data_IF_463520820837
#
_entry.id   IF_463520820837
#
_cell.length_a   1.000
_cell.length_b   1.000
_cell.length_c   1.000
_cell.angle_alpha   90.00
_cell.angle_beta   90.00
_cell.angle_gamma   90.00
#
_symmetry.space_group_name_H-M   'P 1'
#
loop_
_entity.id
_entity.type
_entity.pdbx_description
1 polymer ?
#
# COMPACT_ATOMS: atom_id res chain seq x y z
N UNK A 1 8.86 19.56 25.42
CA UNK A 1 9.11 20.17 23.90
C UNK A 1 7.97 19.90 23.22
N UNK A 2 6.96 20.56 22.64
CA UNK A 2 5.80 20.00 22.13
C UNK A 2 5.76 20.06 20.62
N UNK A 3 5.99 19.13 19.78
CA UNK A 3 6.24 19.01 18.46
C UNK A 3 4.91 19.22 17.79
N UNK A 4 4.61 20.38 17.25
CA UNK A 4 3.20 20.65 16.68
C UNK A 4 3.05 19.54 15.76
N UNK A 5 1.71 18.48 15.57
CA UNK A 5 1.88 17.82 14.50
C UNK A 5 1.06 18.72 13.45
N UNK A 6 1.84 19.17 12.54
CA UNK A 6 1.17 19.58 11.02
C UNK A 6 0.76 18.43 10.30
N UNK A 7 -0.48 18.86 9.85
CA UNK A 7 -1.59 17.83 8.96
C UNK A 7 -0.85 17.62 7.59
N UNK A 8 -0.76 16.36 7.68
CA UNK A 8 -0.32 16.34 6.07
C UNK A 8 -2.07 15.67 5.23
N UNK A 9 -2.63 16.54 4.82
CA UNK A 9 -3.52 16.18 3.50
C UNK A 9 -3.38 15.87 2.43
N UNK A 10 -2.41 14.77 2.33
CA UNK A 10 -2.55 14.41 0.79
C UNK A 10 -3.87 14.06 0.26
N UNK A 11 -3.70 14.74 -0.70
CA UNK A 11 -5.23 14.31 -1.97
C UNK A 11 -5.19 12.63 -1.72
N UNK A 12 -5.73 11.50 -1.57
CA UNK A 12 -6.53 10.19 -1.22
C UNK A 12 -7.30 10.73 -1.99
N UNK A 13 -7.46 10.36 -3.34
CA UNK A 13 -8.65 9.62 -4.02
C UNK A 13 -9.45 8.63 -3.38
N UNK A 14 -9.97 8.91 -2.57
CA UNK A 14 -11.14 7.51 -2.21
C UNK A 14 -12.44 7.51 -3.01
N UNK A 15 -11.97 6.17 -4.28
CA UNK A 15 -13.45 5.84 -4.99
C UNK A 15 -13.95 4.78 -3.57
N UNK A 16 -14.42 5.04 -2.35
CA UNK A 16 -15.13 4.38 -1.87
C UNK A 16 -16.18 3.65 -2.71
N UNK A 17 -16.17 2.09 -3.58
CA UNK A 17 -17.35 1.69 -3.83
C UNK A 17 -17.56 0.91 -2.91
N UNK A 18 -18.71 1.86 -2.37
CA UNK A 18 -19.93 0.93 -0.99
C UNK A 18 -21.20 0.23 -2.37
N UNK A 19 -20.34 -0.75 -2.32
CA UNK A 19 -21.71 -2.01 -2.96
C UNK A 19 -23.08 -1.43 -1.64
N UNK A 20 -23.97 -1.02 -2.21
CA UNK A 20 -25.17 -1.41 -1.56
C UNK A 20 -26.62 -1.86 -2.64
N UNK A 21 -26.62 -3.38 -2.68
CA UNK A 21 -27.51 -4.13 -3.07
C UNK A 21 -28.46 -3.58 -2.32
N UNK A 22 -29.54 -3.36 -2.85
CA UNK A 22 -31.22 -3.02 -3.09
C UNK A 22 -32.06 -2.80 -4.28
N UNK A 23 -31.73 -3.26 -5.01
CA UNK A 23 -33.18 -3.62 -5.84
C UNK A 23 -34.79 -2.11 -5.97
N UNK A 24 -34.52 -2.00 -7.55
CA UNK A 24 -35.86 -1.93 -8.14
C UNK A 24 -36.51 -0.78 -8.34
N UNK A 25 -37.03 -0.41 -10.16
CA UNK A 25 -37.93 0.27 -10.56
C UNK A 25 -38.33 1.79 -10.62
N UNK A 26 -37.91 2.59 -11.47
CA UNK A 26 -38.98 3.21 -11.88
C UNK A 26 -38.61 4.26 -12.97
N UNK A 27 -38.65 3.76 -13.98
CA UNK A 27 -38.36 4.84 -15.21
C UNK A 27 -39.32 6.61 -14.97
N UNK A 28 -38.83 7.39 -14.86
CA UNK A 28 -39.55 8.74 -15.11
C UNK A 28 -38.97 9.64 -15.42
N UNK A 29 -38.86 10.44 -16.45
CA UNK A 29 -38.88 11.42 -17.02
C UNK A 29 -37.91 12.50 -15.83
N UNK A 30 -36.59 12.82 -16.74
CA UNK A 30 -35.86 14.26 -16.74
C UNK A 30 -36.69 14.93 -17.06
N UNK A 31 -37.74 15.98 -16.78
CA UNK A 31 -38.35 17.07 -17.54
C UNK A 31 -37.58 18.01 -16.25
N UNK A 32 -36.74 19.00 -16.27
CA UNK A 32 -36.84 20.51 -15.84
C UNK A 32 -37.70 20.77 -14.99
N UNK A 33 -37.82 21.25 -14.14
CA UNK A 33 -38.09 22.35 -13.30
C UNK A 33 -36.83 22.87 -12.38
N UNK A 34 -36.84 24.30 -13.30
CA UNK A 34 -35.63 25.20 -12.64
C UNK A 34 -36.10 25.63 -11.26
N UNK A 35 -35.60 25.13 -9.88
CA UNK A 35 -36.00 25.57 -8.76
C UNK A 35 -34.98 26.10 -8.58
N UNK A 36 -35.02 27.70 -7.84
CA UNK A 36 -33.98 28.75 -7.93
C UNK A 36 -33.17 28.03 -7.09
N UNK A 37 -31.61 27.81 -6.55
CA UNK A 37 -30.70 28.21 -5.79
C UNK A 37 -29.87 28.23 -6.42
N UNK A 38 -29.51 29.59 -5.98
CA UNK A 38 -28.19 30.50 -6.32
C UNK A 38 -27.21 29.78 -5.26
N UNK A 39 -26.89 28.64 -5.61
CA UNK A 39 -25.81 28.43 -4.61
C UNK A 39 -24.40 28.49 -5.18
N UNK A 40 -24.57 30.16 -5.10
CA UNK A 40 -22.89 30.69 -5.40
C UNK A 40 -21.84 29.49 -5.53
N UNK A 41 -21.63 28.65 -6.05
CA UNK A 41 -20.02 28.12 -5.99
C UNK A 41 -18.81 28.78 -4.96
N UNK A 42 -18.50 28.52 -3.86
CA UNK A 42 -17.79 29.44 -3.10
C UNK A 42 -16.22 29.55 -3.38
N UNK A 43 -16.25 30.53 -3.57
CA UNK A 43 -14.81 30.72 -4.19
C UNK A 43 -13.89 29.77 -4.37
N UNK A 44 -13.52 28.90 -3.16
CA UNK A 44 -12.89 27.80 -3.25
C UNK A 44 -12.94 26.31 -3.88
N UNK A 45 -14.45 26.37 -4.61
CA UNK A 45 -15.39 25.44 -5.07
C UNK A 45 -14.59 25.33 -6.84
N UNK A 46 -15.08 27.09 -7.04
CA UNK A 46 -14.18 27.39 -8.20
C UNK A 46 -13.05 27.18 -8.82
N UNK A 47 -12.17 27.29 -7.92
CA UNK A 47 -10.93 27.63 -7.79
C UNK A 47 -10.47 25.92 -7.77
N UNK A 48 -10.82 25.26 -7.14
CA UNK A 48 -11.03 23.37 -7.03
C UNK A 48 -10.75 23.10 -8.71
N UNK A 49 -12.18 23.15 -8.74
CA UNK A 49 -13.11 22.95 -9.94
C UNK A 49 -11.46 23.05 -11.53
N UNK A 50 -11.24 24.97 -11.42
CA UNK A 50 -10.15 25.77 -12.21
C UNK A 50 -8.52 24.29 -12.20
N UNK A 51 -8.74 24.03 -10.82
CA UNK A 51 -7.21 23.51 -11.00
C UNK A 51 -7.52 22.08 -11.43
N UNK A 52 -8.55 21.39 -10.92
CA UNK A 52 -8.72 20.05 -12.04
C UNK A 52 -9.00 19.98 -13.63
N UNK A 53 -9.10 21.03 -14.10
CA UNK A 53 -9.21 21.67 -15.29
C UNK A 53 -8.08 21.67 -16.09
N UNK A 54 -7.21 22.35 -15.11
CA UNK A 54 -6.03 22.79 -15.38
C UNK A 54 -4.99 21.67 -15.78
N UNK A 55 -5.08 20.73 -14.30
CA UNK A 55 -4.38 19.56 -13.93
C UNK A 55 -4.65 18.34 -15.86
N UNK A 56 -5.79 18.56 -15.91
CA UNK A 56 -6.30 17.90 -16.89
C UNK A 56 -5.57 18.24 -18.40
N UNK A 57 -5.93 19.87 -18.56
CA UNK A 57 -4.70 20.01 -19.43
C UNK A 57 -3.22 19.85 -19.93
N UNK A 58 -2.71 20.09 -18.37
CA UNK A 58 -1.30 19.48 -17.82
C UNK A 58 -0.92 17.96 -18.34
N UNK A 59 -1.81 17.28 -18.22
CA UNK A 59 -2.09 15.96 -18.62
C UNK A 59 -1.77 15.05 -19.83
N UNK A 60 -2.87 16.18 -20.88
CA UNK A 60 -2.49 16.00 -22.33
C UNK A 60 -1.42 16.20 -22.92
N UNK A 61 -0.91 17.05 -22.36
CA UNK A 61 0.81 17.47 -22.57
C UNK A 61 1.85 16.09 -22.81
N UNK A 62 2.13 15.98 -23.90
CA UNK A 62 3.16 14.70 -24.41
C UNK A 62 4.73 15.44 -24.11
N UNK A 63 5.06 14.86 -22.87
CA UNK A 63 6.28 15.27 -22.62
C UNK A 63 8.00 14.68 -23.07
N UNK A 64 8.65 15.38 -23.60
CA UNK A 64 9.49 14.86 -24.18
C UNK A 64 10.40 13.89 -23.68
N UNK A 65 11.10 12.99 -24.46
CA UNK A 65 11.82 11.72 -23.86
C UNK A 65 12.67 11.67 -23.21
N UNK A 66 13.97 12.85 -23.39
CA UNK A 66 14.26 13.45 -22.23
C UNK A 66 14.10 13.42 -20.95
N UNK A 67 13.36 13.97 -20.75
CA UNK A 67 12.47 13.91 -19.31
C UNK A 67 12.00 12.84 -19.13
N UNK A 68 12.83 12.35 -17.94
CA UNK A 68 12.59 11.49 -17.03
C UNK A 68 11.38 11.56 -15.83
N UNK A 69 11.83 12.66 -15.03
CA UNK A 69 10.98 13.07 -13.91
C UNK A 69 10.63 14.57 -13.96
N UNK A 70 8.91 14.81 -14.25
CA UNK A 70 8.69 16.62 -13.95
C UNK A 70 7.72 16.91 -13.29
N UNK A 71 8.09 18.12 -13.12
CA UNK A 71 6.85 18.49 -11.69
C UNK A 71 6.77 20.07 -12.25
N UNK A 72 5.23 20.42 -11.82
CA UNK A 72 5.34 21.76 -11.99
C UNK A 72 4.52 22.15 -10.33
N UNK A 73 5.25 23.35 -9.61
CA UNK A 73 5.32 23.97 -8.43
C UNK A 73 4.14 25.22 -9.23
N UNK A 74 3.01 25.33 -8.93
CA UNK A 74 1.87 26.48 -8.99
C UNK A 74 1.61 27.01 -7.64
N UNK A 75 1.99 28.25 -7.80
CA UNK A 75 1.30 28.95 -6.49
C UNK A 75 0.23 29.51 -6.54
N UNK A 76 -0.93 29.56 -5.01
CA UNK A 76 -1.90 30.41 -5.16
C UNK A 76 -2.22 31.38 -5.99
N UNK A 77 -1.33 31.94 -5.66
CA UNK A 77 -1.53 33.72 -6.71
C UNK A 77 -1.51 33.34 -8.25
N UNK A 78 -0.67 32.29 -8.17
CA UNK A 78 -0.46 32.29 -10.30
C UNK A 78 -1.84 31.76 -10.27
N UNK A 79 -2.49 30.74 -9.64
CA UNK A 79 -4.02 30.62 -10.12
C UNK A 79 -4.93 31.23 -9.89
N UNK A 80 -5.04 32.31 -9.14
CA UNK A 80 -5.92 33.51 -9.24
C UNK A 80 -5.27 34.11 -10.35
N UNK A 81 -4.69 35.01 -10.77
CA UNK A 81 -3.82 35.08 -12.04
C UNK A 81 -4.25 34.86 -13.39
N UNK A 82 -4.45 33.22 -13.51
CA UNK A 82 -4.39 32.24 -14.50
C UNK A 82 -6.06 32.37 -14.94
N UNK A 83 -7.02 32.73 -13.44
CA UNK A 83 -8.41 33.13 -13.39
C UNK A 83 -8.66 33.62 -13.68
N UNK A 84 -8.48 34.83 -13.52
CA UNK A 84 -8.73 36.21 -13.69
C UNK A 84 -7.93 37.01 -14.99
N UNK A 85 -6.87 36.48 -15.38
CA UNK A 85 -6.81 36.14 -17.00
C UNK A 85 -6.22 35.35 -17.41
N UNK A 86 -7.31 35.32 -18.05
CA UNK A 86 -7.17 33.70 -19.63
C UNK A 86 -5.98 33.88 -20.82
N UNK A 87 -5.58 35.13 -21.03
CA UNK A 87 -4.26 35.52 -22.17
C UNK A 87 -2.98 34.87 -20.87
N UNK A 88 -3.32 34.64 -19.84
CA UNK A 88 -2.04 34.43 -18.75
C UNK A 88 -2.29 33.11 -18.71
N UNK A 89 -3.55 32.61 -18.78
CA UNK A 89 -3.59 30.98 -18.66
C UNK A 89 -2.53 30.61 -19.85
N UNK A 90 -3.14 30.64 -21.05
CA UNK A 90 -2.58 30.75 -22.23
C UNK A 90 -1.08 30.71 -22.64
N UNK A 91 -0.26 31.37 -22.12
CA UNK A 91 0.53 31.89 -22.02
C UNK A 91 1.83 30.75 -21.10
N UNK A 92 1.13 30.87 -20.10
CA UNK A 92 1.52 29.06 -19.24
C UNK A 92 1.56 27.91 -19.69
N UNK A 93 0.58 27.53 -20.33
CA UNK A 93 0.19 26.65 -20.98
C UNK A 93 1.08 26.69 -22.08
N UNK A 94 0.91 27.44 -22.87
CA UNK A 94 2.04 27.48 -24.30
C UNK A 94 3.89 27.16 -23.71
N UNK A 95 4.50 28.21 -22.69
CA UNK A 95 5.44 28.15 -22.51
C UNK A 95 5.20 26.40 -21.86
N UNK A 96 4.63 26.46 -21.02
CA UNK A 96 4.64 24.61 -20.41
C UNK A 96 4.59 23.12 -21.52
N UNK A 97 4.24 23.82 -23.09
CA UNK A 97 3.78 23.17 -23.59
C UNK A 97 5.31 22.71 -24.15
N UNK A 98 5.48 24.25 -24.57
CA UNK A 98 7.43 24.05 -25.33
C UNK A 98 8.34 23.66 -24.94
N UNK A 99 8.05 24.00 -23.25
CA UNK A 99 9.32 23.28 -22.71
C UNK A 99 9.44 22.07 -22.16
N UNK A 100 8.18 21.20 -22.09
CA UNK A 100 8.03 20.07 -21.84
C UNK A 100 7.89 19.22 -22.88
N UNK A 101 7.93 19.89 -23.89
CA UNK A 101 8.33 19.49 -25.71
C UNK A 101 9.56 19.44 -25.94
N UNK A 102 10.25 20.19 -25.55
CA UNK A 102 11.63 20.49 -25.83
C UNK A 102 12.66 18.99 -25.77
N UNK A 103 14.04 19.13 -26.20
CA UNK A 103 15.03 18.03 -25.67
C UNK A 103 15.93 19.09 -25.00
N UNK A 104 15.94 18.63 -23.65
CA UNK A 104 16.99 18.98 -22.81
C UNK A 104 18.34 18.26 -22.96
N UNK A 105 19.24 19.59 -22.85
CA UNK A 105 20.71 18.83 -22.51
C UNK A 105 21.06 18.32 -21.16
N UNK A 106 21.67 17.78 -20.20
CA UNK A 106 21.72 16.38 -20.80
C UNK A 106 20.78 15.20 -20.97
N UNK A 107 21.21 13.92 -21.87
CA UNK A 107 20.41 13.34 -22.44
C UNK A 107 20.05 12.42 -20.98
N UNK A 108 18.55 12.59 -20.49
CA UNK A 108 17.95 11.74 -18.96
C UNK A 108 18.19 12.84 -18.15
N UNK A 109 16.79 13.77 -17.52
CA UNK A 109 17.18 15.17 -16.53
C UNK A 109 16.09 14.68 -16.16
N UNK A 110 15.75 15.32 -15.01
CA UNK A 110 14.82 15.52 -14.22
C UNK A 110 14.57 17.27 -13.97
N UNK A 111 13.62 17.95 -13.92
CA UNK A 111 12.97 19.49 -14.06
C UNK A 111 11.86 19.56 -13.45
N UNK A 112 12.14 20.63 -12.69
CA UNK A 112 10.79 21.51 -12.01
C UNK A 112 10.15 22.88 -12.36
N UNK A 113 9.48 23.00 -12.76
CA UNK A 113 8.74 24.12 -13.86
C UNK A 113 7.92 25.04 -12.02
N UNK A 114 8.45 26.11 -12.29
CA UNK A 114 7.52 27.05 -11.08
C UNK A 114 6.77 28.04 -12.07
N UNK A 115 5.79 28.31 -11.36
CA UNK A 115 4.65 29.23 -12.10
C UNK A 115 3.92 30.25 -10.84
N UNK A 116 4.78 31.71 -10.94
CA UNK A 116 3.87 32.48 -10.16
C UNK A 116 2.87 33.19 -10.50
N UNK A 117 2.36 34.54 -9.94
CA UNK A 117 1.63 35.00 -10.37
C UNK A 117 2.21 35.80 -11.79
N UNK A 118 2.97 36.04 -11.90
CA UNK A 118 3.59 36.81 -13.29
C UNK A 118 4.26 36.28 -14.19
N UNK A 119 4.38 36.30 -15.43
CA UNK A 119 5.47 35.63 -16.12
C UNK A 119 7.22 35.52 -15.88
N UNK A 120 7.10 36.63 -14.92
CA UNK A 120 8.65 36.97 -14.94
C UNK A 120 9.41 35.61 -13.63
N UNK A 121 8.08 35.56 -12.65
CA UNK A 121 7.79 34.87 -11.99
C UNK A 121 8.21 32.83 -12.07
N UNK A 122 7.73 32.79 -13.96
CA UNK A 122 8.13 31.74 -14.44
C UNK A 122 9.48 30.87 -14.27
N UNK A 123 9.70 30.14 -14.27
CA UNK A 123 11.34 29.04 -14.07
C UNK A 123 11.15 27.73 -14.10
N UNK A 124 12.21 27.74 -15.01
CA UNK A 124 12.23 25.55 -15.28
C UNK A 124 13.97 25.64 -14.78
N UNK A 125 14.11 24.55 -13.57
CA UNK A 125 14.91 24.17 -12.84
C UNK A 125 14.95 22.36 -13.59
N UNK A 126 16.15 22.48 -13.89
CA UNK A 126 16.86 20.61 -14.68
C UNK A 126 17.91 20.13 -14.07
N UNK A 127 18.02 19.12 -13.64
CA UNK A 127 19.02 18.26 -13.20
C UNK A 127 19.32 16.97 -13.71
N UNK A 128 20.83 16.55 -13.96
CA UNK A 128 20.66 15.55 -14.72
C UNK A 128 20.49 14.21 -14.16
N UNK A 129 19.95 12.76 -14.05
CA UNK A 129 19.79 11.79 -13.48
C UNK A 129 20.57 11.16 -12.19
N UNK A 130 21.89 11.76 -12.18
CA UNK A 130 22.76 11.78 -11.15
C UNK A 130 22.08 12.44 -9.91
N UNK A 131 21.24 13.36 -10.23
CA UNK A 131 21.07 13.99 -8.60
C UNK A 131 19.34 14.30 -9.11
N UNK A 132 18.94 13.01 -8.61
CA UNK A 132 17.48 13.02 -8.82
C UNK A 132 16.86 13.43 -7.40
N UNK A 133 17.62 13.71 -6.18
CA UNK A 133 17.61 14.25 -4.76
C UNK A 133 16.91 14.86 -4.61
N UNK A 134 17.29 16.01 -6.06
CA UNK A 134 16.87 17.61 -5.68
C UNK A 134 15.89 17.71 -6.05
N UNK A 135 16.04 17.11 -6.93
CA UNK A 135 14.52 17.08 -7.51
C UNK A 135 13.19 16.26 -6.73
N UNK A 136 13.77 15.27 -6.11
CA UNK A 136 12.76 14.55 -5.01
C UNK A 136 12.49 16.09 -4.02
N UNK A 137 13.60 16.71 -3.44
CA UNK A 137 13.33 17.41 -2.41
C UNK A 137 12.32 18.91 -2.81
N UNK A 138 12.42 18.88 -4.33
CA UNK A 138 11.80 20.24 -4.43
C UNK A 138 10.50 20.21 -5.55
N UNK A 139 10.02 18.36 -5.82
CA UNK A 139 8.56 18.24 -6.22
C UNK A 139 7.91 17.61 -5.02
N UNK A 140 8.04 17.75 -3.68
CA UNK A 140 6.94 17.26 -2.53
C UNK A 140 5.45 18.42 -2.78
N UNK A 141 6.10 19.15 -2.95
CA UNK A 141 4.68 20.41 -2.65
C UNK A 141 4.50 20.65 -4.24
N UNK A 142 4.87 19.84 -5.29
CA UNK A 142 4.17 20.21 -6.66
C UNK A 142 2.58 19.91 -6.82
N UNK A 143 2.06 20.83 -7.47
CA UNK A 143 0.83 20.43 -8.58
C UNK A 143 0.38 19.39 -8.85
N UNK A 144 1.48 19.28 -9.77
CA UNK A 144 1.53 17.99 -11.04
C UNK A 144 3.09 17.91 -11.29
N UNK A 145 2.51 16.11 -11.00
CA UNK A 145 3.92 15.69 -10.57
C UNK A 145 3.58 14.43 -11.63
N UNK A 146 4.70 14.02 -12.48
CA UNK A 146 5.02 12.95 -13.69
C UNK A 146 6.26 12.54 -13.55
N UNK A 147 6.55 11.39 -12.82
CA UNK A 147 7.37 10.44 -13.02
C UNK A 147 7.82 9.14 -14.03
N UNK A 148 8.09 8.83 -14.62
CA UNK A 148 8.86 7.86 -15.39
C UNK A 148 9.34 6.82 -14.52
N UNK A 149 8.80 6.24 -13.48
CA UNK A 149 9.06 5.07 -12.64
C UNK A 149 9.68 4.22 -13.99
N UNK A 150 10.98 4.02 -14.23
CA UNK A 150 11.65 3.52 -14.35
C UNK A 150 11.24 2.06 -13.06
N UNK A 151 10.83 1.03 -13.85
CA UNK A 151 11.04 -0.25 -12.87
C UNK A 151 12.35 -0.55 -12.91
N UNK A 152 12.84 -0.33 -11.49
CA UNK A 152 14.07 -1.09 -11.69
C UNK A 152 14.35 -2.28 -11.56
N UNK A 153 14.73 -2.60 -12.63
CA UNK A 153 14.45 -4.03 -12.98
C UNK A 153 15.90 -4.59 -11.97
N UNK A 154 16.26 -3.98 -11.15
CA UNK A 154 17.04 -4.36 -10.00
C UNK A 154 16.25 -4.30 -8.71
N UNK A 155 15.17 -3.11 -8.65
CA UNK A 155 14.29 -3.02 -7.34
C UNK A 155 12.92 -4.53 -7.42
N UNK A 156 12.96 -4.95 -8.95
CA UNK A 156 12.02 -6.03 -8.98
C UNK A 156 12.52 -7.38 -8.70
N UNK A 157 13.90 -7.44 -9.24
CA UNK A 157 14.62 -8.81 -8.96
C UNK A 157 15.17 -8.57 -7.22
N UNK A 158 15.25 -7.70 -6.83
CA UNK A 158 15.37 -7.53 -4.96
C UNK A 158 13.92 -8.49 -4.56
N UNK A 159 12.96 -7.63 -5.01
CA UNK A 159 11.77 -8.01 -4.37
C UNK A 159 11.57 -9.20 -4.38
N UNK A 160 11.74 -10.13 -5.80
CA UNK A 160 11.50 -11.17 -6.40
C UNK A 160 12.72 -12.47 -5.24
N UNK A 161 14.27 -11.83 -5.42
CA UNK A 161 15.00 -12.41 -4.44
C UNK A 161 13.93 -12.29 -2.74
N UNK A 162 13.50 -11.68 -2.46
CA UNK A 162 12.89 -11.46 -0.90
C UNK A 162 12.12 -12.71 -0.96
N UNK A 163 11.13 -12.48 -1.90
CA UNK A 163 9.92 -13.58 -1.96
C UNK A 163 10.53 -14.78 -1.60
N UNK A 164 11.50 -15.03 -2.89
CA UNK A 164 11.90 -16.36 -2.87
C UNK A 164 12.59 -17.20 -1.51
N UNK A 165 13.06 -16.32 -1.06
CA UNK A 165 13.97 -16.50 0.66
C UNK A 165 12.76 -16.61 1.60
N UNK A 166 11.68 -15.64 1.49
CA UNK A 166 10.43 -16.30 2.94
C UNK A 166 10.06 -17.53 2.03
N UNK A 167 9.68 -17.90 1.09
CA UNK A 167 9.26 -19.14 0.72
C UNK A 167 9.61 -19.86 1.57
N UNK A 168 11.44 -20.13 0.78
CA UNK A 168 12.15 -21.42 1.51
C UNK A 168 12.34 -21.51 2.85
N UNK A 169 11.97 -20.25 3.31
CA UNK A 169 11.84 -20.24 4.84
C UNK A 169 10.54 -20.58 5.56
N UNK A 170 9.77 -20.90 5.15
CA UNK A 170 8.18 -20.95 5.09
C UNK A 170 8.22 -22.62 5.13
N UNK A 171 8.68 -23.12 3.75
CA UNK A 171 9.27 -24.72 3.44
C UNK A 171 9.79 -25.53 4.81
N UNK A 172 11.10 -24.62 4.74
CA UNK A 172 11.84 -25.27 5.98
C UNK A 172 11.08 -25.64 7.02
N UNK A 173 10.39 -24.03 8.19
CA UNK A 173 9.53 -24.17 9.03
C UNK A 173 8.13 -25.39 9.16
N UNK A 174 7.94 -25.45 7.62
CA UNK A 174 6.92 -26.61 7.83
C UNK A 174 7.15 -27.94 8.07
N UNK A 175 8.25 -28.05 6.77
CA UNK A 175 9.25 -29.52 6.96
C UNK A 175 9.45 -29.85 8.93
N UNK A 176 10.20 -28.32 9.38
CA UNK A 176 10.46 -29.24 10.34
C UNK A 176 9.52 -28.92 11.64
N UNK A 177 8.41 -28.52 11.78
CA UNK A 177 6.86 -28.65 11.84
C UNK A 177 6.37 -29.99 12.31
N UNK A 178 6.22 -30.45 10.66
CA UNK A 178 5.84 -31.67 10.68
C UNK A 178 6.84 -33.07 11.01
N UNK A 179 8.29 -32.78 11.12
CA UNK A 179 9.00 -33.69 11.82
C UNK A 179 8.58 -33.55 13.61
N UNK A 180 8.57 -32.30 14.02
CA UNK A 180 7.95 -32.09 15.34
C UNK A 180 6.66 -32.82 15.69
N UNK A 181 5.84 -33.13 14.95
CA UNK A 181 4.64 -33.58 15.07
C UNK A 181 4.60 -35.16 15.11
N UNK A 182 5.25 -35.67 14.17
CA UNK A 182 5.64 -37.34 14.16
C UNK A 182 6.54 -37.56 15.14
N UNK A 183 7.31 -37.08 15.37
CA UNK A 183 8.26 -37.15 16.96
C UNK A 183 7.62 -37.46 18.20
N UNK A 184 6.25 -36.36 18.13
CA UNK A 184 5.41 -35.99 19.62
C UNK A 184 4.39 -37.29 19.61
N UNK A 185 3.88 -37.79 18.08
CA UNK A 185 2.52 -38.61 18.12
C UNK A 185 3.72 -39.97 18.75
N UNK A 186 4.83 -40.27 18.01
CA UNK A 186 5.49 -41.51 17.94
C UNK A 186 5.79 -41.82 20.08
N UNK A 187 6.27 -40.44 19.97
CA UNK A 187 6.67 -40.26 21.77
C UNK A 187 4.86 -40.43 22.83
N UNK A 188 4.05 -40.11 21.87
CA UNK A 188 2.53 -40.19 22.60
C UNK A 188 2.24 -41.69 22.85
N UNK A 189 2.32 -42.08 21.76
CA UNK A 189 1.97 -43.79 21.59
C UNK A 189 3.42 -44.71 22.72
N UNK A 190 4.60 -44.50 22.50
CA UNK A 190 4.97 -45.37 23.50
C UNK A 190 4.81 -44.84 25.17
N UNK A 191 4.77 -43.92 25.43
CA UNK A 191 4.03 -43.30 26.80
C UNK A 191 3.14 -44.09 26.78
N UNK A 192 1.77 -44.32 26.11
CA UNK A 192 0.83 -45.22 26.40
C UNK A 192 1.01 -46.63 26.14
N UNK A 193 2.40 -47.16 25.43
CA UNK A 193 2.49 -48.46 25.77
C UNK A 193 3.13 -48.71 27.02
N UNK A 194 3.72 -47.82 27.86
CA UNK A 194 4.76 -47.73 28.38
C UNK A 194 3.57 -48.02 29.87
N UNK A 195 2.85 -46.84 30.04
CA UNK A 195 1.88 -46.72 30.93
C UNK A 195 0.72 -47.88 30.99
N UNK A 196 0.17 -48.73 30.13
CA UNK A 196 -0.59 -49.65 29.65
C UNK A 196 0.80 -51.13 30.37
N UNK A 197 1.57 -51.30 30.19
CA UNK A 197 2.42 -52.69 30.51
C UNK A 197 2.61 -52.13 31.68
N UNK A 198 2.68 -50.67 32.34
CA UNK A 198 2.63 -50.40 33.96
C UNK A 198 1.17 -51.39 34.68
N UNK A 199 0.56 -50.77 34.51
CA UNK A 199 -1.16 -51.06 34.94
C UNK A 199 -1.29 -52.77 34.54
N UNK A 200 -0.73 -53.22 33.96
CA UNK A 200 -1.06 -54.79 33.12
C UNK A 200 0.19 -55.44 33.96
N UNK A 201 1.08 -55.24 34.91
CA UNK A 201 2.17 -55.50 35.79
C UNK A 201 1.77 -55.31 36.98
N UNK A 202 1.22 -54.23 37.01
CA UNK A 202 0.66 -54.05 38.66
C UNK A 202 -1.05 -54.95 39.10
N UNK A 203 -1.63 -55.32 37.77
CA UNK A 203 -2.72 -56.16 37.99
C UNK A 203 -2.50 -57.11 38.30
N UNK A 204 -1.73 -57.91 37.28
CA UNK A 204 -1.32 -58.80 37.35
C UNK A 204 -0.05 -59.23 38.87
N UNK A 205 0.33 -58.51 39.90
CA UNK A 205 1.30 -58.50 40.88
C UNK A 205 -0.23 -58.54 41.75
N UNK A 206 -1.00 -57.78 41.79
CA UNK A 206 -1.72 -57.87 42.63
C UNK A 206 -2.85 -58.89 42.52
N UNK A 207 -3.05 -59.94 41.74
CA UNK A 207 -3.94 -60.97 41.39
C UNK A 207 -3.20 -62.20 41.76
N UNK A 208 -1.44 -61.89 41.41
CA UNK A 208 -0.77 -63.26 42.09
C UNK A 208 -0.72 -63.42 43.66
N UNK A 209 -0.81 -61.85 43.88
CA UNK A 209 -0.55 -61.71 45.51
C UNK A 209 -2.09 -61.98 46.35
N UNK A 210 -3.33 -61.77 45.87
CA UNK A 210 -4.19 -62.38 46.17
C UNK A 210 -4.83 -64.18 46.23
N UNK A 211 -3.97 -64.80 44.83
CA UNK A 211 -3.68 -66.29 45.02
C UNK A 211 -3.50 -66.88 46.11
N UNK A 212 -1.99 -65.97 46.36
CA UNK A 212 -1.02 -66.84 47.27
C UNK A 212 -1.38 -66.32 48.74
N UNK A 213 -2.28 -65.42 48.82
CA UNK A 213 -3.16 -65.16 50.31
C UNK A 213 -4.27 -66.08 50.30
N UNK A 214 -4.91 -65.63 49.17
CA UNK A 214 -6.11 -67.68 49.39
C UNK A 214 -5.78 -68.87 49.74
N UNK A 215 -4.36 -68.96 49.03
CA UNK A 215 -3.52 -70.47 49.45
C UNK A 215 -3.01 -70.78 51.00
N UNK A 216 -2.44 -69.51 51.12
CA UNK A 216 -2.14 -69.69 53.07
C UNK A 216 -2.63 -69.49 53.71
N UNK A 217 -4.34 -68.98 53.70
CA UNK A 217 -5.56 -69.03 54.59
C UNK A 217 -6.25 -70.11 54.57
N UNK A 218 -6.35 -71.14 53.10
CA UNK A 218 -6.92 -72.30 52.89
C UNK A 218 -5.81 -73.33 53.83
N UNK A 219 -4.71 -73.13 53.93
CA UNK A 219 -3.50 -74.29 54.55
C UNK A 219 -4.16 -74.04 56.43
N UNK A 220 -4.80 -73.30 57.06
CA UNK A 220 -4.50 -73.36 58.33
C UNK A 220 -6.25 -74.02 58.79
N UNK A 221 -6.71 -74.89 57.87
CA UNK A 221 -8.20 -75.61 58.17
C UNK A 221 -7.85 -77.01 58.04
N UNK A 222 -6.73 -77.34 57.94
CA UNK A 222 -6.68 -78.96 57.50
C UNK A 222 -5.68 -79.41 58.59
N UNK A 223 -5.07 -78.75 60.05
CA UNK A 223 -4.87 -79.07 61.06
C UNK A 223 -5.33 -79.06 62.38
N UNK A 224 -6.65 -79.24 62.43
CA UNK A 224 -6.85 -79.38 63.95
C UNK A 224 -7.84 -80.88 63.96
#
# INVERSE_FOLDING_TARGET
>A
MAISGIRQDYYQNNVETKRNAKNVNGTEKFALEKTGSTQELSKAEEMELFKKEFYEDLSKITVHKTLNNVAINISEAGFKAMKDDPEYREKILSLLKRDLGSSFAPRNCSAVFTVGATIKEYRGDSWSVGYDSEFYARSQDSFFKKTREKKDRQKELLEEYLEKRAQTRKQQKEMLNEKIAKMEQERSRLAKSWTGKRQMAAVSNAYDANVMMETAAGGDSLLA
#
